data_IF_882282416042
#
_entry.id   IF_882282416042
#
_cell.length_a   1.000
_cell.length_b   1.000
_cell.length_c   1.000
_cell.angle_alpha   90.00
_cell.angle_beta   90.00
_cell.angle_gamma   90.00
#
_symmetry.space_group_name_H-M   'P 1'
#
loop_
_entity.id
_entity.type
_entity.pdbx_description
1 polymer ?
#
# COMPACT_ATOMS: atom_id res chain seq x y z
N UNK A 1 0.76 1.42 12.00
CA UNK A 1 0.87 1.35 10.92
C UNK A 1 -0.85 2.65 10.39
N UNK A 2 -0.96 3.11 8.89
CA UNK A 2 -2.38 3.66 8.99
C UNK A 2 -2.72 3.20 7.68
N UNK A 3 -3.63 2.23 7.63
CA UNK A 3 -4.93 1.83 6.24
C UNK A 3 -5.25 3.04 5.84
N UNK A 4 -5.29 3.59 4.17
CA UNK A 4 -5.82 4.46 3.60
C UNK A 4 -6.46 3.61 2.78
N UNK A 5 -7.76 4.06 2.44
CA UNK A 5 -8.47 3.46 1.43
C UNK A 5 -9.17 4.47 0.24
N UNK A 6 -8.86 3.63 -1.53
CA UNK A 6 -9.18 4.78 -2.64
C UNK A 6 -7.85 5.38 -2.73
N UNK A 7 -6.77 5.71 -2.71
CA UNK A 7 -5.66 6.59 -2.48
C UNK A 7 -5.05 6.07 -4.27
N UNK A 8 -4.73 7.24 -4.99
CA UNK A 8 -4.70 7.46 -6.27
C UNK A 8 -3.44 6.74 -6.78
N UNK A 9 -2.87 6.03 -7.20
CA UNK A 9 -1.51 5.67 -7.36
C UNK A 9 -0.47 6.15 -8.11
N UNK A 10 -1.35 7.94 -8.98
CA UNK A 10 -0.71 8.56 -10.02
C UNK A 10 0.46 9.41 -9.26
N UNK A 11 0.38 9.84 -7.90
CA UNK A 11 1.24 10.64 -7.45
C UNK A 11 2.79 9.67 -6.84
N UNK A 12 2.36 8.23 -7.16
CA UNK A 12 3.59 7.49 -6.37
C UNK A 12 4.41 6.73 -8.22
N UNK A 13 4.04 6.92 -9.19
CA UNK A 13 4.69 6.65 -10.27
C UNK A 13 4.72 7.70 -11.34
N UNK A 14 6.15 7.22 -12.00
CA UNK A 14 6.88 8.07 -12.79
C UNK A 14 6.61 8.77 -13.98
N UNK A 15 5.65 7.59 -14.41
CA UNK A 15 4.80 7.97 -15.43
C UNK A 15 3.13 8.77 -15.04
N UNK A 16 3.10 9.56 -13.55
CA UNK A 16 1.61 9.89 -13.28
C UNK A 16 0.40 9.37 -13.74
N UNK A 17 0.66 7.96 -13.81
CA UNK A 17 -0.46 6.99 -14.12
C UNK A 17 -0.83 6.06 -13.23
N UNK A 18 -2.16 5.78 -12.21
CA UNK A 18 -2.36 4.68 -11.84
C UNK A 18 -4.10 5.03 -10.93
N UNK A 19 -4.96 4.14 -11.15
CA UNK A 19 -6.13 3.96 -10.72
C UNK A 19 -6.31 4.31 -8.92
N UNK A 20 -7.34 4.37 -8.50
CA UNK A 20 -7.01 4.08 -7.04
C UNK A 20 -6.82 2.84 -6.59
N UNK A 21 -6.21 2.91 -5.29
CA UNK A 21 -5.53 1.36 -4.66
C UNK A 21 -6.54 1.10 -3.66
N UNK A 22 -7.21 -0.21 -3.30
CA UNK A 22 -8.02 -0.62 -2.82
C UNK A 22 -8.03 -0.21 -1.41
N UNK A 23 -6.52 -0.47 -1.55
CA UNK A 23 -6.07 -0.33 0.22
C UNK A 23 -4.48 0.09 0.28
N UNK A 24 -3.89 1.55 1.14
CA UNK A 24 -2.62 1.73 0.57
C UNK A 24 -1.90 2.35 1.71
N UNK A 25 -0.77 1.83 2.27
CA UNK A 25 0.05 2.30 3.37
C UNK A 25 1.59 2.94 3.30
N UNK A 26 1.92 3.71 4.10
CA UNK A 26 3.64 4.51 3.55
C UNK A 26 4.33 3.12 4.43
N UNK A 27 5.35 2.73 4.32
CA UNK A 27 5.66 1.72 5.17
C UNK A 27 7.67 2.22 5.22
N UNK A 28 7.57 3.09 6.12
CA UNK A 28 8.56 4.44 6.36
C UNK A 28 10.37 3.45 7.03
N UNK A 29 9.59 2.05 7.27
CA UNK A 29 10.26 1.40 8.10
C UNK A 29 9.55 -0.17 8.30
N UNK A 30 10.86 -1.20 8.67
CA UNK A 30 10.22 -2.81 8.63
C UNK A 30 9.46 -3.11 9.76
N UNK A 31 8.92 -2.06 10.79
CA UNK A 31 7.88 -2.58 11.63
C UNK A 31 6.60 -2.29 10.69
N UNK A 32 6.59 -1.15 9.92
CA UNK A 32 5.29 -0.86 9.10
C UNK A 32 5.28 -2.05 8.41
N UNK A 33 5.74 -2.39 7.41
CA UNK A 33 5.87 -3.50 6.62
C UNK A 33 5.48 -5.10 7.51
N UNK A 34 5.68 -5.00 8.53
CA UNK A 34 5.16 -6.53 8.94
C UNK A 34 4.09 -6.18 9.63
N UNK A 35 3.40 -4.94 10.36
CA UNK A 35 2.20 -5.02 10.29
C UNK A 35 1.00 -4.98 9.17
N UNK A 36 1.54 -4.64 8.12
CA UNK A 36 1.09 -4.63 6.66
C UNK A 36 0.54 -6.11 6.16
N UNK A 37 1.92 -6.75 6.14
CA UNK A 37 2.05 -8.41 6.00
C UNK A 37 1.08 -8.94 6.86
N UNK A 38 1.12 -8.89 8.19
CA UNK A 38 -0.11 -9.14 8.73
C UNK A 38 -1.82 -9.25 8.85
N UNK A 39 -1.82 -7.86 8.40
CA UNK A 39 -3.01 -7.19 8.36
C UNK A 39 -3.82 -7.47 6.82
N UNK A 40 -2.93 -7.87 5.72
CA UNK A 40 -3.32 -8.30 4.53
C UNK A 40 -3.32 -9.88 4.36
N UNK A 41 -3.15 -10.97 5.32
CA UNK A 41 -2.71 -12.18 5.57
C UNK A 41 -4.23 -12.38 6.13
N UNK A 42 -4.73 -11.55 7.86
CA UNK A 42 -5.76 -11.53 8.21
C UNK A 42 -7.02 -11.35 7.47
N UNK A 43 -6.79 -10.54 6.11
CA UNK A 43 -8.47 -10.28 5.29
C UNK A 43 -8.23 -11.19 4.17
N UNK A 44 -7.17 -11.82 3.89
CA UNK A 44 -7.25 -12.39 2.44
C UNK A 44 -7.30 -11.60 1.23
N UNK A 45 -6.40 -10.36 1.63
CA UNK A 45 -6.09 -9.56 0.44
C UNK A 45 -5.08 -9.76 -0.35
N UNK A 46 -4.54 -9.42 -1.54
CA UNK A 46 -3.29 -9.68 -2.10
C UNK A 46 -2.46 -8.09 -1.31
N UNK A 47 -1.18 -8.12 -1.25
CA UNK A 47 -0.38 -7.22 -1.02
C UNK A 47 0.65 -6.96 -2.12
N UNK A 48 0.95 -6.07 -3.28
CA UNK A 48 2.00 -5.56 -3.84
C UNK A 48 2.73 -4.25 -3.39
N UNK A 49 4.07 -4.75 -3.15
CA UNK A 49 4.98 -3.43 -2.60
C UNK A 49 5.16 -2.45 -3.98
N UNK A 50 5.03 -0.80 -3.77
CA UNK A 50 5.47 -0.05 -4.58
C UNK A 50 6.46 0.93 -4.15
N UNK A 51 7.57 0.46 -5.08
CA UNK A 51 8.63 1.72 -5.47
C UNK A 51 8.51 2.87 -6.04
N UNK A 52 9.57 3.39 -6.67
CA UNK A 52 9.24 4.13 -7.49
C UNK A 52 10.33 5.28 -7.17
#
# INVERSE_FOLDING_TARGET
MTVRERVALAPYTTLGVGGPARWFVEAPDEATLRDALAWSRARGVALRMLGG
#
